data_IF_864357492606
#
_entry.id   IF_864357492606
#
_cell.length_a   1.000
_cell.length_b   1.000
_cell.length_c   1.000
_cell.angle_alpha   90.00
_cell.angle_beta   90.00
_cell.angle_gamma   90.00
#
_symmetry.space_group_name_H-M   'P 1'
#
loop_
_entity.id
_entity.type
_entity.pdbx_description
1 polymer ?
#
# COMPACT_ATOMS: atom_id res chain seq x y z
N UNK A 1 11.60 42.26 -1.03
CA UNK A 1 10.14 41.28 -0.63
C UNK A 1 10.49 39.91 -1.58
N UNK A 2 10.68 39.51 -1.05
CA UNK A 2 11.55 37.56 -1.06
C UNK A 2 9.98 37.02 -1.20
N UNK A 3 9.65 36.37 -2.44
CA UNK A 3 8.45 35.40 -2.20
C UNK A 3 8.72 33.87 -1.87
N UNK A 4 8.13 33.14 -1.16
CA UNK A 4 8.60 31.89 -0.88
C UNK A 4 8.11 31.57 -2.02
N UNK A 5 8.22 30.38 -2.63
CA UNK A 5 7.42 29.67 -3.69
C UNK A 5 6.52 28.21 -2.81
N UNK A 6 5.44 28.49 -2.94
CA UNK A 6 4.40 27.92 -1.75
C UNK A 6 4.42 26.61 -3.29
N UNK A 7 5.32 25.75 -2.99
CA UNK A 7 5.73 24.54 -4.14
C UNK A 7 5.73 23.24 -2.97
N UNK A 8 4.67 23.53 -2.04
CA UNK A 8 4.67 22.01 -1.05
C UNK A 8 2.85 20.80 -1.44
N UNK A 9 2.23 20.92 -2.88
CA UNK A 9 1.27 20.66 -3.12
C UNK A 9 1.54 19.50 -4.03
N UNK A 10 2.32 19.53 -4.69
CA UNK A 10 3.11 18.70 -6.05
C UNK A 10 3.84 17.83 -5.26
N UNK A 11 4.04 17.04 -4.80
CA UNK A 11 4.87 16.52 -3.91
C UNK A 11 3.85 15.24 -3.43
N UNK A 12 2.70 15.89 -2.47
CA UNK A 12 1.89 14.91 -2.24
C UNK A 12 1.42 14.01 -3.80
N UNK A 13 1.18 14.68 -4.24
CA UNK A 13 0.20 14.10 -5.03
C UNK A 13 1.00 13.20 -6.36
N UNK A 14 2.31 13.17 -6.02
CA UNK A 14 3.42 12.13 -6.60
C UNK A 14 3.85 10.81 -5.74
N UNK A 15 3.78 11.34 -4.18
CA UNK A 15 3.52 10.18 -3.33
C UNK A 15 2.31 9.54 -3.78
N UNK A 16 1.65 9.87 -3.72
CA UNK A 16 -0.09 8.98 -3.95
C UNK A 16 -0.35 7.71 -5.18
N UNK A 17 0.29 8.66 -5.94
CA UNK A 17 0.31 8.41 -7.62
C UNK A 17 1.50 7.03 -7.48
N UNK A 18 2.64 7.14 -6.77
CA UNK A 18 3.33 6.14 -6.32
C UNK A 18 2.91 4.74 -5.62
N UNK A 19 2.08 5.51 -4.28
CA UNK A 19 1.74 4.10 -3.77
C UNK A 19 0.70 3.62 -4.36
N UNK A 20 -0.60 4.15 -4.83
CA UNK A 20 -1.10 3.55 -6.24
C UNK A 20 -0.47 2.45 -6.93
N UNK A 21 0.60 2.96 -7.56
CA UNK A 21 1.39 1.65 -8.58
C UNK A 21 1.92 0.58 -8.04
N UNK A 22 2.51 1.07 -7.04
CA UNK A 22 3.25 -0.13 -5.68
C UNK A 22 2.18 -0.97 -5.25
N UNK A 23 0.70 -0.71 -4.86
CA UNK A 23 -0.45 -1.10 -4.11
C UNK A 23 -0.53 -2.43 -5.51
N UNK A 24 -0.73 -2.01 -6.51
CA UNK A 24 -0.87 -2.42 -7.91
C UNK A 24 0.23 -3.92 -8.24
N UNK A 25 1.22 -3.62 -8.53
CA UNK A 25 2.21 -4.49 -8.22
C UNK A 25 2.40 -5.16 -7.26
N UNK A 26 2.46 -5.25 -5.98
CA UNK A 26 2.04 -6.17 -5.00
C UNK A 26 1.07 -7.06 -4.96
N UNK A 27 0.05 -6.45 -5.57
CA UNK A 27 -1.73 -7.07 -5.62
C UNK A 27 -1.70 -8.19 -6.55
N UNK A 28 -0.46 -7.79 -7.61
CA UNK A 28 -0.64 -8.69 -8.87
C UNK A 28 0.18 -9.74 -8.51
N UNK A 29 1.43 -9.51 -8.34
CA UNK A 29 2.66 -10.32 -7.01
C UNK A 29 1.75 -11.35 -6.79
N UNK A 30 2.60 -12.90 -7.28
CA UNK A 30 1.89 -14.57 -7.00
C UNK A 30 2.57 -14.90 -5.27
N UNK A 31 3.10 -13.89 -4.49
CA UNK A 31 3.34 -14.43 -3.12
C UNK A 31 2.06 -13.80 -2.78
N UNK A 32 1.50 -12.19 -2.68
CA UNK A 32 0.52 -11.62 -2.46
C UNK A 32 -0.33 -12.79 -2.71
N UNK A 33 -0.90 -12.94 -3.49
CA UNK A 33 -2.15 -13.82 -3.96
C UNK A 33 -2.36 -14.65 -3.11
N UNK A 34 -0.86 -15.77 -3.09
CA UNK A 34 -1.21 -16.94 -2.44
C UNK A 34 -1.11 -16.44 -0.50
N UNK A 35 -0.40 -15.28 -0.15
CA UNK A 35 -0.84 -14.82 1.34
C UNK A 35 -2.43 -14.82 1.66
N UNK A 36 -3.06 -14.08 0.47
CA UNK A 36 -4.16 -13.79 0.18
C UNK A 36 -5.34 -14.87 1.14
N UNK A 37 -4.94 -16.24 0.27
CA UNK A 37 -5.80 -17.32 0.22
C UNK A 37 -5.60 -17.84 1.92
N UNK A 38 -4.61 -17.69 2.57
CA UNK A 38 -3.56 -18.44 3.39
C UNK A 38 -4.87 -17.36 5.15
N UNK A 39 -4.67 -15.82 4.43
CA UNK A 39 -5.45 -15.31 5.38
C UNK A 39 -6.88 -14.33 5.27
N UNK A 40 -7.77 -15.34 4.80
CA UNK A 40 -9.04 -14.69 4.57
C UNK A 40 -9.75 -13.82 5.58
N UNK A 41 -9.60 -12.28 5.14
CA UNK A 41 -9.95 -11.44 5.69
C UNK A 41 -11.52 -11.42 5.98
N UNK A 42 -12.32 -11.32 7.21
CA UNK A 42 -13.75 -11.23 7.39
C UNK A 42 -14.53 -9.93 6.96
N UNK A 43 -14.98 -10.34 5.55
CA UNK A 43 -15.40 -9.62 4.14
C UNK A 43 -16.33 -8.88 4.12
N UNK A 44 -16.90 -7.96 5.59
CA UNK A 44 -18.06 -8.01 5.90
C UNK A 44 -18.20 -6.36 5.56
N UNK A 45 -17.06 -5.76 5.78
CA UNK A 45 -17.24 -4.35 6.17
C UNK A 45 -16.81 -3.43 5.56
N UNK A 46 -15.70 -3.41 4.95
CA UNK A 46 -14.29 -2.66 4.22
C UNK A 46 -13.22 -2.90 2.96
N UNK A 47 -14.55 -2.89 2.08
CA UNK A 47 -14.64 -3.49 0.50
C UNK A 47 -13.46 -2.38 -0.17
N UNK A 48 -13.27 -0.80 -0.03
CA UNK A 48 -12.56 -0.40 -0.32
C UNK A 48 -11.50 0.25 0.47
N UNK A 49 -11.52 -0.52 1.68
CA UNK A 49 -10.22 -0.07 2.70
C UNK A 49 -9.70 -1.63 1.97
N UNK A 50 -9.95 -2.33 1.44
CA UNK A 50 -9.46 -3.79 1.34
C UNK A 50 -7.89 -4.06 1.18
N UNK A 51 -7.49 -3.64 -0.51
CA UNK A 51 -6.34 -3.55 -1.23
C UNK A 51 -5.38 -2.71 -0.17
N UNK A 52 -5.21 -1.56 -0.11
CA UNK A 52 -4.78 -1.13 0.94
C UNK A 52 -3.98 -1.44 2.82
N UNK A 53 -5.01 -2.09 2.97
CA UNK A 53 -4.84 -3.16 4.39
C UNK A 53 -4.25 -3.58 4.29
N UNK A 54 -4.92 -5.17 2.98
CA UNK A 54 -3.99 -6.28 2.84
C UNK A 54 -2.54 -5.93 2.24
N UNK A 55 -1.96 -5.01 1.65
CA UNK A 55 -1.13 -4.21 1.57
C UNK A 55 -0.05 -4.38 2.90
N UNK A 56 -0.62 -3.41 3.14
CA UNK A 56 0.19 -3.01 4.72
C UNK A 56 0.27 -4.21 5.45
N UNK A 57 -1.14 -4.96 5.61
CA UNK A 57 -0.46 -6.75 6.52
C UNK A 57 0.26 -7.00 5.66
N UNK A 58 -0.01 -7.35 4.51
CA UNK A 58 1.19 -8.33 4.19
C UNK A 58 2.77 -7.57 4.11
N UNK A 59 2.98 -6.33 3.79
CA UNK A 59 3.95 -5.73 4.08
C UNK A 59 5.16 -5.96 5.38
N UNK A 60 4.06 -5.57 6.44
CA UNK A 60 4.37 -6.21 7.59
C UNK A 60 4.89 -7.62 8.04
N UNK A 61 3.99 -8.28 7.75
CA UNK A 61 4.52 -9.93 7.73
C UNK A 61 5.45 -10.12 7.33
N UNK A 62 5.76 -9.56 5.68
CA UNK A 62 7.13 -10.14 5.27
C UNK A 62 8.45 -9.60 5.46
N UNK A 63 8.29 -7.88 6.05
CA UNK A 63 8.89 -7.66 6.60
C UNK A 63 9.38 -7.98 8.16
N UNK A 64 8.92 -8.67 8.64
CA UNK A 64 8.82 -9.25 10.19
C UNK A 64 9.64 -10.81 10.02
N UNK A 65 9.05 -11.26 9.01
CA UNK A 65 10.01 -12.14 8.31
C UNK A 65 11.81 -12.33 7.99
N UNK A 66 11.82 -11.20 7.43
CA UNK A 66 13.16 -11.04 7.44
C UNK A 66 14.08 -9.92 8.26
N UNK A 67 13.19 -9.53 9.61
CA UNK A 67 14.68 -8.79 10.27
C UNK A 67 14.86 -9.57 11.78
N UNK A 68 15.29 -11.29 11.23
CA UNK A 68 15.74 -11.86 12.13
C UNK A 68 16.61 -12.92 11.39
#
# INVERSE_FOLDING_TARGET
MIRFPASSTSQFSGNTKIWESLKQAIASSSGFQRWEIEHPLDNDRLQEFNLDYRVRRYLRETLETLAY
#
